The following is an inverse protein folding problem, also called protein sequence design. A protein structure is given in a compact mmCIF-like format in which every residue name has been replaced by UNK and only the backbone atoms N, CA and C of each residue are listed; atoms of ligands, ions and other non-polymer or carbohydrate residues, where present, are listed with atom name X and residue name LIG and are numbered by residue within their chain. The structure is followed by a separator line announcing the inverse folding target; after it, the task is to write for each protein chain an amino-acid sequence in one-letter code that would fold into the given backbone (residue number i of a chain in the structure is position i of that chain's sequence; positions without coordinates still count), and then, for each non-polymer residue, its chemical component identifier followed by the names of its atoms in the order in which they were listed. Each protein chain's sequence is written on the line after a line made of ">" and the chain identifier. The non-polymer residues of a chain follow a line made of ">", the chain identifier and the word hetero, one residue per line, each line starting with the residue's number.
data_IF_450205710522
#
_entry.id   IF_450205710522
#
_cell.length_a   1.000
_cell.length_b   1.000
_cell.length_c   1.000
_cell.angle_alpha   90.00
_cell.angle_beta   90.00
_cell.angle_gamma   90.00
#
_symmetry.space_group_name_H-M   'P 1'
#
loop_
_entity.id
_entity.type
_entity.pdbx_description
1 polymer ?
#
# COMPACT_ATOMS: atom_id res chain seq x y z
N UNK A 1 18.81 -36.01 88.11
CA UNK A 1 17.89 -35.02 87.75
C UNK A 1 18.63 -33.86 86.87
N UNK A 2 20.37 -33.93 86.76
CA UNK A 2 21.02 -33.62 86.01
C UNK A 2 20.71 -33.91 84.46
N UNK A 3 20.87 -35.18 84.23
CA UNK A 3 20.56 -35.93 82.59
C UNK A 3 18.93 -34.95 82.32
N UNK A 4 17.92 -34.43 83.39
CA UNK A 4 16.43 -34.42 82.37
C UNK A 4 16.57 -32.82 82.23
N UNK A 5 17.85 -32.09 82.86
CA UNK A 5 17.80 -31.02 82.79
C UNK A 5 19.09 -30.24 81.34
N UNK A 6 19.57 -31.72 81.65
CA UNK A 6 20.50 -31.19 80.31
C UNK A 6 20.39 -31.82 78.19
N UNK A 7 18.77 -32.39 78.84
CA UNK A 7 17.88 -33.36 77.73
C UNK A 7 17.24 -31.75 77.39
N UNK A 8 16.73 -31.05 78.63
CA UNK A 8 15.77 -29.64 78.24
C UNK A 8 16.36 -28.74 77.91
N UNK A 9 17.54 -28.51 78.18
CA UNK A 9 18.87 -27.44 77.45
C UNK A 9 19.38 -27.99 76.40
N UNK A 10 19.66 -29.12 75.43
CA UNK A 10 19.75 -29.97 74.25
C UNK A 10 18.37 -29.52 73.80
N UNK A 11 17.47 -29.92 73.69
CA UNK A 11 15.72 -29.33 73.57
C UNK A 11 15.76 -27.79 72.74
N UNK A 12 15.73 -26.98 73.99
CA UNK A 12 15.46 -25.89 73.95
C UNK A 12 17.08 -25.04 72.58
N UNK A 13 18.06 -25.59 73.04
CA UNK A 13 19.32 -24.85 72.41
C UNK A 13 19.12 -25.70 70.44
N UNK A 14 18.52 -26.82 70.41
CA UNK A 14 18.37 -27.53 69.03
C UNK A 14 17.16 -26.62 68.60
N UNK A 15 16.13 -26.21 69.29
CA UNK A 15 14.94 -25.49 68.61
C UNK A 15 15.26 -23.97 68.05
N UNK A 16 16.23 -23.38 68.87
CA UNK A 16 17.46 -22.23 68.50
C UNK A 16 17.39 -22.32 67.29
N UNK A 17 18.82 -23.19 67.14
CA UNK A 17 19.48 -23.40 66.26
C UNK A 17 18.80 -23.86 64.67
N UNK A 18 17.63 -24.31 64.81
CA UNK A 18 17.07 -24.76 64.03
C UNK A 18 16.03 -23.08 63.46
N UNK A 19 15.24 -22.78 64.41
CA UNK A 19 14.59 -21.58 64.39
C UNK A 19 16.38 -20.31 63.16
N UNK A 20 17.18 -20.25 63.83
CA UNK A 20 17.42 -19.36 63.07
C UNK A 20 18.16 -19.80 61.73
N UNK A 21 18.49 -21.54 61.56
CA UNK A 21 18.55 -21.98 59.96
C UNK A 21 17.68 -21.55 59.31
N UNK A 22 16.01 -21.64 59.37
CA UNK A 22 14.87 -21.67 58.84
C UNK A 22 14.87 -20.46 58.80
N UNK A 23 14.97 -19.07 59.38
CA UNK A 23 14.82 -17.72 59.36
C UNK A 23 16.02 -17.13 58.29
N UNK A 24 17.13 -17.46 58.31
CA UNK A 24 18.29 -17.86 57.18
C UNK A 24 18.11 -17.80 55.71
N UNK A 25 17.57 -19.22 55.77
CA UNK A 25 17.41 -19.78 54.10
C UNK A 25 15.74 -18.90 53.65
N UNK A 26 14.92 -18.93 55.09
CA UNK A 26 13.69 -18.08 54.46
C UNK A 26 14.28 -16.16 53.89
N UNK A 27 15.03 -15.40 54.79
CA UNK A 27 15.82 -14.42 53.90
C UNK A 27 16.65 -14.38 52.86
N UNK A 28 17.43 -15.54 52.77
CA UNK A 28 17.76 -15.73 51.43
C UNK A 28 17.30 -15.98 49.76
N UNK A 29 16.10 -16.43 50.17
CA UNK A 29 14.96 -17.23 49.37
C UNK A 29 14.09 -15.69 49.07
N UNK A 30 13.88 -15.16 49.94
CA UNK A 30 13.62 -13.72 49.58
C UNK A 30 14.30 -12.94 49.14
N UNK A 31 15.47 -12.82 49.51
CA UNK A 31 16.15 -11.92 48.55
C UNK A 31 16.25 -11.95 47.41
N UNK A 32 16.24 -13.53 47.04
CA UNK A 32 16.46 -14.27 45.72
C UNK A 32 15.63 -13.38 44.70
N UNK A 33 13.85 -13.67 45.08
CA UNK A 33 13.00 -13.63 44.69
C UNK A 33 12.72 -11.97 44.82
N UNK A 34 13.11 -10.98 45.41
CA UNK A 34 13.04 -9.80 45.29
C UNK A 34 14.21 -9.34 43.63
N UNK A 35 15.29 -10.12 43.61
CA UNK A 35 15.78 -9.94 43.30
C UNK A 35 15.41 -9.89 41.32
N UNK A 36 15.29 -11.69 41.53
CA UNK A 36 14.14 -11.89 40.39
C UNK A 36 13.28 -11.09 39.75
N UNK A 37 11.91 -10.56 40.75
CA UNK A 37 11.31 -9.26 40.43
C UNK A 37 11.66 -8.39 39.95
N UNK A 38 13.07 -8.13 40.37
CA UNK A 38 13.32 -6.34 39.63
C UNK A 38 14.03 -6.64 38.18
N UNK A 39 14.50 -7.84 38.28
CA UNK A 39 14.85 -8.84 36.51
C UNK A 39 14.10 -8.73 35.91
N UNK A 40 12.68 -9.52 36.55
CA UNK A 40 11.51 -9.14 35.48
C UNK A 40 10.83 -7.80 35.39
N UNK A 41 10.92 -7.12 36.08
CA UNK A 41 9.93 -6.14 35.96
C UNK A 41 11.12 -4.96 35.23
N UNK A 42 12.33 -5.21 34.66
CA UNK A 42 13.35 -4.05 33.68
C UNK A 42 12.95 -4.83 32.62
N UNK A 43 12.96 -6.03 32.48
CA UNK A 43 12.36 -7.02 31.38
C UNK A 43 10.98 -6.69 30.82
N UNK A 44 9.82 -6.39 31.54
CA UNK A 44 8.69 -5.94 31.28
C UNK A 44 8.54 -4.50 30.62
N UNK A 45 9.84 -3.98 31.27
CA UNK A 45 9.64 -2.36 31.06
C UNK A 45 10.54 -2.09 29.81
N UNK A 46 11.05 -3.13 29.27
CA UNK A 46 11.92 -2.75 28.03
C UNK A 46 10.70 -3.61 27.02
N UNK A 47 10.37 -4.63 27.22
CA UNK A 47 9.50 -4.74 26.30
C UNK A 47 8.50 -4.46 25.87
N UNK A 48 7.69 -3.39 27.01
CA UNK A 48 6.74 -2.16 26.55
C UNK A 48 7.72 -1.09 26.13
N UNK A 49 8.74 -0.79 26.28
CA UNK A 49 9.32 0.48 25.43
C UNK A 49 9.54 -0.18 23.89
N UNK A 50 9.86 -0.78 23.96
CA UNK A 50 10.50 -1.98 22.29
C UNK A 50 8.87 -1.72 21.25
N UNK A 51 8.29 -2.75 22.06
CA UNK A 51 6.42 -2.76 21.65
C UNK A 51 5.54 -1.73 21.09
N UNK A 52 5.78 -0.51 22.24
CA UNK A 52 5.00 0.76 21.39
C UNK A 52 5.94 1.20 20.75
N UNK A 53 7.28 1.35 20.65
CA UNK A 53 8.28 1.91 19.50
C UNK A 53 7.99 1.00 18.45
N UNK A 54 7.89 0.06 18.38
CA UNK A 54 7.77 -1.33 17.07
C UNK A 54 5.98 -0.42 16.35
N UNK A 55 5.19 -0.95 17.42
CA UNK A 55 3.59 -0.76 16.39
C UNK A 55 3.62 0.97 16.22
N UNK A 56 4.22 2.59 16.93
CA UNK A 56 4.41 3.08 16.48
C UNK A 56 4.60 3.28 14.80
N UNK A 57 6.00 2.33 14.60
CA UNK A 57 7.32 2.41 13.25
C UNK A 57 6.04 1.41 12.23
N UNK A 58 5.14 0.78 12.55
CA UNK A 58 4.37 -0.47 11.78
C UNK A 58 3.37 1.22 11.01
N UNK A 59 2.81 1.85 12.30
CA UNK A 59 1.68 2.68 12.07
C UNK A 59 2.06 3.85 10.82
N UNK A 60 3.58 3.66 11.11
CA UNK A 60 3.95 4.65 10.33
C UNK A 60 4.23 3.89 9.07
N UNK A 61 4.75 2.98 8.87
CA UNK A 61 4.69 2.28 7.45
C UNK A 61 3.35 1.93 6.85
N UNK A 62 1.87 1.51 7.70
CA UNK A 62 0.80 1.80 6.71
C UNK A 62 0.38 2.79 6.26
N UNK A 63 0.31 4.18 6.76
CA UNK A 63 -0.16 4.72 6.65
C UNK A 63 0.55 5.38 5.42
N UNK A 64 1.93 5.17 5.23
CA UNK A 64 2.64 5.58 4.17
C UNK A 64 2.75 4.74 3.08
N UNK A 65 2.52 3.51 2.90
CA UNK A 65 2.00 2.41 1.99
C UNK A 65 0.41 2.74 1.91
N UNK A 66 -0.67 3.17 2.79
CA UNK A 66 -2.09 3.36 2.07
C UNK A 66 -1.32 4.78 1.58
N UNK A 67 -1.11 5.77 1.62
CA UNK A 67 -0.90 6.55 0.81
C UNK A 67 -0.68 7.24 -0.19
N UNK A 68 0.71 6.14 -0.72
CA UNK A 68 1.55 5.51 -2.01
C UNK A 68 0.05 4.83 -2.69
N UNK A 69 -0.42 3.76 -2.44
CA UNK A 69 -1.52 2.96 -2.95
C UNK A 69 -2.62 4.40 -3.44
N UNK A 70 -2.89 4.91 -2.50
CA UNK A 70 -3.99 6.15 -3.15
C UNK A 70 -3.77 6.90 -4.16
N UNK A 71 -2.18 7.74 -4.00
CA UNK A 71 -1.55 8.30 -5.31
C UNK A 71 -1.58 7.25 -6.58
N UNK A 72 -1.33 6.05 -6.15
CA UNK A 72 -1.28 4.87 -8.17
C UNK A 72 -2.79 4.94 -8.12
N UNK A 73 -3.42 5.10 -7.41
CA UNK A 73 -4.88 4.73 -8.00
C UNK A 73 -5.62 6.41 -8.51
N UNK A 74 -5.39 7.27 -7.80
CA UNK A 74 -5.65 8.36 -8.08
C UNK A 74 -4.99 8.55 -9.84
N UNK A 75 -3.59 8.68 -9.96
CA UNK A 75 -2.74 8.38 -11.43
C UNK A 75 -3.39 7.61 -12.34
N UNK A 76 -3.68 6.48 -11.89
CA UNK A 76 -4.42 5.35 -12.57
C UNK A 76 -5.65 6.35 -13.03
N UNK A 77 -6.61 6.53 -12.28
CA UNK A 77 -7.67 7.10 -12.96
C UNK A 77 -7.45 8.79 -14.00
N UNK A 78 -7.01 9.24 -13.73
CA UNK A 78 -6.55 10.43 -14.41
C UNK A 78 -6.25 10.11 -15.25
N UNK A 79 -4.79 8.75 -16.06
CA UNK A 79 -5.07 8.56 -17.61
C UNK A 79 -6.10 7.68 -17.58
N UNK A 80 -7.06 7.42 -17.02
CA UNK A 80 -7.83 6.71 -17.54
C UNK A 80 -9.55 7.57 -18.28
N UNK A 81 -9.28 8.94 -17.38
CA UNK A 81 -10.20 9.92 -17.95
C UNK A 81 -9.25 10.61 -19.05
N UNK A 82 -7.83 10.81 -19.49
CA UNK A 82 -7.47 11.26 -20.50
C UNK A 82 -7.78 10.22 -21.59
N UNK A 83 -7.75 8.98 -21.14
CA UNK A 83 -7.89 8.20 -22.40
C UNK A 83 -9.50 8.11 -22.78
N UNK A 84 -10.20 7.96 -21.86
CA UNK A 84 -11.63 8.43 -22.32
C UNK A 84 -11.98 10.03 -23.17
N UNK A 85 -11.50 10.63 -22.72
CA UNK A 85 -11.45 11.71 -23.49
C UNK A 85 -10.64 11.47 -24.82
N UNK A 86 -10.09 11.36 -25.28
CA UNK A 86 -9.50 10.73 -26.21
C UNK A 86 -10.09 10.11 -27.46
N UNK A 87 -10.89 9.06 -26.71
CA UNK A 87 -12.28 8.10 -27.17
C UNK A 87 -13.09 8.94 -28.02
N UNK A 88 -13.76 9.90 -26.57
CA UNK A 88 -15.14 10.77 -27.24
C UNK A 88 -14.69 11.61 -28.49
N UNK A 89 -13.31 12.04 -28.11
CA UNK A 89 -12.75 13.33 -29.28
C UNK A 89 -12.76 12.43 -30.46
N UNK A 90 -12.28 11.32 -30.68
CA UNK A 90 -12.39 10.50 -32.03
C UNK A 90 -13.95 10.09 -32.42
N UNK A 91 -14.62 9.99 -31.79
CA UNK A 91 -15.82 9.19 -32.32
C UNK A 91 -16.57 10.56 -32.57
N UNK A 92 -16.07 11.28 -31.76
CA UNK A 92 -17.50 12.80 -32.30
C UNK A 92 -16.53 13.08 -33.94
N UNK A 93 -15.53 13.47 -34.03
CA UNK A 93 -15.26 13.23 -35.64
C UNK A 93 -15.26 13.11 -36.45
N UNK A 94 -15.46 11.35 -35.86
CA UNK A 94 -15.41 10.41 -37.18
C UNK A 94 -17.19 10.62 -37.41
N UNK A 95 -18.04 10.76 -36.84
CA UNK A 95 -19.69 10.82 -36.83
C UNK A 95 -19.69 12.41 -37.67
N UNK A 96 -19.10 13.53 -36.99
CA UNK A 96 -19.21 14.82 -37.79
C UNK A 96 -18.61 14.59 -39.38
N UNK A 97 -17.37 13.74 -39.42
CA UNK A 97 -16.78 13.50 -40.60
C UNK A 97 -17.77 12.80 -41.88
N UNK A 98 -18.56 10.99 -41.00
CA UNK A 98 -19.58 10.89 -41.55
C UNK A 98 -20.74 11.81 -42.23
N UNK A 99 -21.13 12.43 -41.32
CA UNK A 99 -22.29 13.46 -41.66
C UNK A 99 -21.99 14.20 -42.91
N UNK A 100 -20.68 14.76 -42.52
CA UNK A 100 -20.07 16.03 -43.97
C UNK A 100 -19.98 15.48 -45.14
N UNK A 101 -19.41 13.99 -44.73
CA UNK A 101 -19.58 12.94 -46.03
C UNK A 101 -21.12 12.60 -46.75
N UNK A 102 -21.52 12.33 -46.12
CA UNK A 102 -23.00 12.30 -46.41
C UNK A 102 -23.80 13.43 -47.26
N UNK A 103 -23.70 14.53 -46.10
CA UNK A 103 -23.88 15.69 -46.67
C UNK A 103 -23.85 16.41 -48.03
N UNK A 104 -22.41 15.82 -48.34
CA UNK A 104 -21.17 16.38 -49.71
C UNK A 104 -22.21 15.48 -50.63
N UNK A 105 -22.21 14.12 -50.54
CA UNK A 105 -22.81 13.20 -51.08
C UNK A 105 -23.98 13.45 -52.10
N UNK A 106 -24.97 13.73 -50.99
CA UNK A 106 -25.73 14.47 -51.86
C UNK A 106 -26.16 15.63 -52.32
N UNK A 107 -25.32 16.47 -51.91
CA UNK A 107 -25.12 17.69 -52.83
C UNK A 107 -24.61 17.92 -54.28
N UNK A 108 -23.63 16.67 -53.91
CA UNK A 108 -22.82 15.90 -55.46
C UNK A 108 -24.25 15.29 -56.49
N UNK A 109 -24.54 14.43 -55.85
CA UNK A 109 -25.86 13.63 -56.58
C UNK A 109 -27.02 14.84 -56.85
N UNK A 110 -27.38 16.18 -56.58
CA UNK A 110 -28.07 16.95 -56.85
C UNK A 110 -27.64 17.95 -58.10
N UNK A 111 -26.22 18.31 -57.58
CA UNK A 111 -25.23 19.30 -58.50
C UNK A 111 -25.04 18.52 -60.02
N UNK A 112 -24.95 17.44 -60.08
CA UNK A 112 -24.08 16.32 -61.43
C UNK A 112 -25.05 16.98 -62.28
N UNK A 113 -24.69 17.36 -63.08
CA UNK A 113 -24.35 18.00 -64.74
C UNK A 113 -23.69 17.90 -65.60
N UNK A 114 -24.17 17.76 -66.84
CA UNK A 114 -23.17 17.09 -68.14
C UNK A 114 -21.70 18.44 -67.83
N UNK A 115 -21.98 19.07 -67.47
CA UNK A 115 -20.73 20.46 -67.87
C UNK A 115 -19.60 19.79 -65.94
N UNK A 116 -20.38 19.83 -65.48
CA UNK A 116 -19.53 19.51 -64.03
C UNK A 116 -18.83 18.10 -63.72
N UNK A 117 -19.60 16.95 -64.76
CA UNK A 117 -18.83 15.63 -65.38
C UNK A 117 -17.66 16.24 -66.29
N UNK A 118 -18.11 16.85 -67.45
CA UNK A 118 -16.78 16.93 -68.26
C UNK A 118 -15.91 17.40 -67.73
N UNK A 119 -15.74 18.45 -66.92
CA UNK A 119 -14.49 19.44 -65.72
C UNK A 119 -14.22 18.72 -65.15
N UNK A 120 -15.31 17.60 -64.22
CA UNK A 120 -14.46 16.64 -63.58
C UNK A 120 -13.71 15.65 -64.32
N UNK A 121 -13.95 14.49 -65.25
CA UNK A 121 -13.31 13.77 -65.92
C UNK A 121 -12.01 14.71 -66.88
N UNK A 122 -12.30 15.92 -67.59
CA UNK A 122 -10.30 16.51 -67.97
C UNK A 122 -10.30 16.44 -66.76
N UNK A 123 -10.34 16.85 -65.43
CA UNK A 123 -9.44 17.47 -63.96
C UNK A 123 -8.74 15.89 -63.97
N UNK A 124 -9.72 14.82 -63.64
CA UNK A 124 -8.94 13.76 -63.38
C UNK A 124 -7.81 12.89 -64.36
N UNK A 125 -8.26 13.13 -65.70
CA UNK A 125 -7.55 12.49 -66.90
C UNK A 125 -5.81 13.35 -66.90
N UNK A 126 -6.24 14.82 -66.93
CA UNK A 126 -4.75 15.43 -66.48
C UNK A 126 -4.24 15.10 -65.34
N UNK A 127 -4.48 14.73 -63.88
CA UNK A 127 -4.29 14.42 -62.76
C UNK A 127 -3.53 13.36 -63.29
N UNK A 128 -4.08 12.34 -63.95
CA UNK A 128 -3.79 10.85 -63.88
C UNK A 128 -2.07 10.88 -64.76
N UNK A 129 -2.45 11.50 -65.77
CA UNK A 129 -0.98 11.95 -67.09
C UNK A 129 -0.06 12.44 -66.02
N UNK A 130 -0.06 13.35 -64.84
CA UNK A 130 1.24 14.00 -63.99
C UNK A 130 1.25 13.23 -63.33
N UNK A 131 0.63 12.13 -63.03
CA UNK A 131 1.13 10.82 -62.40
C UNK A 131 1.86 9.81 -62.69
N UNK A 132 1.76 9.75 -64.40
CA UNK A 132 2.42 8.73 -64.84
C UNK A 132 3.84 9.56 -65.03
N UNK A 133 3.72 10.64 -65.37
CA UNK A 133 4.86 11.97 -65.64
C UNK A 133 5.70 11.55 -64.25
N UNK A 134 5.56 11.77 -63.17
CA UNK A 134 6.08 11.70 -62.07
C UNK A 134 6.93 10.66 -61.72
N UNK A 135 6.32 8.85 -62.30
CA UNK A 135 6.53 7.91 -62.22
C UNK A 135 7.59 7.58 -63.11
N UNK A 136 7.96 8.03 -64.54
CA UNK A 136 9.18 7.91 -65.44
C UNK A 136 10.43 8.39 -64.99
#
# INVERSE_FOLDING_TARGET
>A
LSDLLDNRKQRILNAILNSEELRGGAIEQLEKARARLRKVEMEADRYRVNGYSEIERDRLTLINSTYKTLEQKKNDKNETIHFEQQRVINQVRQRVFQQALQGALGTLTRCLNNELHFRTISANIDMLGAMNEITD
#
